data_IF_479563084843
#
_entry.id   IF_479563084843
#
_cell.length_a   1.000
_cell.length_b   1.000
_cell.length_c   1.000
_cell.angle_alpha   90.00
_cell.angle_beta   90.00
_cell.angle_gamma   90.00
#
_symmetry.space_group_name_H-M   'P 1'
#
loop_
_entity.id
_entity.type
_entity.pdbx_description
1 polymer ?
#
# COMPACT_ATOMS: atom_id res chain seq x y z
N UNK A 1 16.14 -7.10 -14.93
CA UNK A 1 15.49 -8.49 -16.01
C UNK A 1 16.38 -9.53 -16.56
N UNK A 2 16.23 -10.57 -16.91
CA UNK A 2 17.07 -11.28 -17.62
C UNK A 2 17.39 -10.62 -18.84
N UNK A 3 18.63 -11.01 -19.00
CA UNK A 3 19.69 -10.63 -20.33
C UNK A 3 19.02 -11.66 -21.72
N UNK A 4 18.39 -12.67 -21.48
CA UNK A 4 17.30 -13.34 -22.01
C UNK A 4 16.18 -13.30 -22.70
N UNK A 5 15.44 -12.45 -21.96
CA UNK A 5 14.21 -11.22 -23.06
C UNK A 5 14.73 -11.01 -24.43
N UNK A 6 13.86 -11.24 -25.29
CA UNK A 6 14.24 -10.74 -26.77
C UNK A 6 14.13 -9.09 -26.57
N UNK A 7 14.96 -8.78 -27.30
CA UNK A 7 15.13 -7.21 -27.57
C UNK A 7 13.95 -6.33 -27.46
N UNK A 8 12.72 -7.39 -28.63
CA UNK A 8 11.71 -5.92 -28.58
C UNK A 8 10.87 -6.18 -27.35
N UNK A 9 10.65 -7.67 -26.54
CA UNK A 9 10.01 -7.55 -24.88
C UNK A 9 10.45 -6.73 -24.35
N UNK A 10 12.00 -6.26 -23.63
CA UNK A 10 12.61 -5.28 -23.52
C UNK A 10 12.45 -3.94 -23.97
N UNK A 11 12.38 -3.69 -24.99
CA UNK A 11 11.79 -2.25 -25.37
C UNK A 11 10.17 -1.97 -24.91
N UNK A 12 9.22 -3.08 -25.13
CA UNK A 12 8.12 -2.60 -24.65
C UNK A 12 8.14 -2.34 -23.21
N UNK A 13 8.45 -3.53 -22.71
CA UNK A 13 8.89 -2.88 -21.13
C UNK A 13 8.77 -2.08 -20.55
N UNK A 14 10.26 -1.46 -21.11
CA UNK A 14 10.61 -0.64 -20.64
C UNK A 14 9.78 0.83 -20.97
N UNK A 15 9.24 0.80 -22.39
CA UNK A 15 8.37 1.88 -22.50
C UNK A 15 7.35 2.37 -21.47
N UNK A 16 6.49 0.88 -21.14
CA UNK A 16 5.47 0.66 -19.79
C UNK A 16 6.41 1.59 -18.94
N UNK A 17 7.49 0.91 -18.57
CA UNK A 17 7.93 1.64 -17.06
C UNK A 17 8.36 3.40 -17.46
N UNK A 18 8.68 3.48 -18.46
CA UNK A 18 9.08 5.32 -18.97
C UNK A 18 7.45 5.65 -18.72
N UNK A 19 6.46 5.49 -19.59
CA UNK A 19 5.25 5.99 -19.37
C UNK A 19 4.71 6.05 -17.97
N UNK A 20 4.87 4.83 -16.98
CA UNK A 20 4.34 4.88 -15.91
C UNK A 20 4.99 6.20 -14.87
N UNK A 21 6.26 6.54 -15.07
CA UNK A 21 6.93 7.14 -14.41
C UNK A 21 6.75 8.84 -14.87
N UNK A 22 6.62 9.21 -15.85
CA UNK A 22 5.94 10.22 -16.06
C UNK A 22 4.94 10.51 -16.11
N UNK A 23 3.71 9.36 -16.03
CA UNK A 23 2.24 9.26 -15.33
C UNK A 23 2.43 9.66 -13.45
N UNK A 24 3.56 9.12 -13.14
CA UNK A 24 3.54 9.03 -11.85
C UNK A 24 4.01 10.46 -11.54
N UNK A 25 4.80 11.23 -12.06
CA UNK A 25 5.46 12.83 -12.10
C UNK A 25 4.40 13.63 -12.20
N UNK A 26 3.79 13.62 -12.89
CA UNK A 26 2.94 14.53 -13.74
C UNK A 26 1.37 14.47 -13.19
N UNK A 27 0.79 13.22 -13.72
CA UNK A 27 -0.55 12.73 -13.10
C UNK A 27 -1.30 12.62 -11.73
N UNK A 28 -0.37 11.68 -10.76
CA UNK A 28 -0.50 11.64 -9.45
C UNK A 28 -0.59 12.59 -8.79
N UNK A 29 0.08 14.08 -8.98
CA UNK A 29 0.04 15.15 -7.84
C UNK A 29 -1.03 15.72 -7.97
N UNK A 30 -1.44 15.71 -9.74
CA UNK A 30 -2.84 17.00 -9.81
C UNK A 30 -3.60 16.24 -9.64
N UNK A 31 -4.20 14.68 -9.44
CA UNK A 31 -5.29 13.82 -9.23
C UNK A 31 -5.31 14.07 -7.74
N UNK A 32 -4.39 14.02 -6.55
CA UNK A 32 -4.08 13.83 -5.45
C UNK A 32 -4.58 15.26 -4.81
N UNK A 33 -4.17 16.93 -5.51
CA UNK A 33 -4.42 17.97 -5.37
C UNK A 33 -6.18 18.20 -5.58
N UNK A 34 -6.60 17.81 -6.70
CA UNK A 34 -8.13 17.61 -7.08
C UNK A 34 -9.17 17.04 -6.22
N UNK A 35 -8.88 16.08 -5.53
CA UNK A 35 -9.45 14.94 -4.94
C UNK A 35 -9.71 15.30 -3.39
N UNK A 36 -8.29 16.08 -2.55
CA UNK A 36 -8.19 16.32 -1.49
C UNK A 36 -9.65 17.48 -0.87
N UNK A 37 -9.36 18.45 -1.37
CA UNK A 37 -10.49 19.31 -0.68
C UNK A 37 -11.84 18.78 -1.20
N UNK A 38 -12.54 18.25 -1.79
CA UNK A 38 -14.04 17.22 -1.98
C UNK A 38 -13.60 16.24 -0.59
N UNK A 39 -12.88 15.80 -0.13
CA UNK A 39 -12.50 14.56 0.54
C UNK A 39 -12.52 15.35 2.27
N UNK A 40 -12.03 16.79 2.45
CA UNK A 40 -11.81 17.23 3.60
C UNK A 40 -12.82 18.06 4.16
N UNK A 41 -14.10 18.49 2.65
CA UNK A 41 -15.13 19.13 2.90
C UNK A 41 -15.94 18.40 3.58
N UNK A 42 -16.09 17.04 2.94
CA UNK A 42 -17.36 15.59 3.17
C UNK A 42 -16.69 15.28 4.56
N UNK A 43 -15.60 15.60 5.24
CA UNK A 43 -15.09 15.12 6.51
C UNK A 43 -15.25 16.47 7.64
N UNK A 44 -15.41 17.48 7.19
CA UNK A 44 -15.65 18.59 7.70
C UNK A 44 -17.92 19.07 7.81
N UNK A 45 -17.71 18.86 6.94
CA UNK A 45 -19.18 18.96 7.06
C UNK A 45 -20.37 17.08 8.06
N UNK A 46 -19.34 15.82 8.14
CA UNK A 46 -19.34 14.97 8.77
C UNK A 46 -19.21 15.09 10.30
N UNK A 47 -18.29 16.20 10.57
CA UNK A 47 -18.11 16.29 11.69
C UNK A 47 -18.99 17.39 12.26
N UNK A 48 -19.52 18.58 11.67
CA UNK A 48 -20.50 19.43 11.85
C UNK A 48 -21.61 18.63 12.57
N UNK A 49 -22.02 17.69 11.30
CA UNK A 49 -23.19 16.88 11.51
C UNK A 49 -22.91 16.07 12.82
N UNK A 50 -22.26 15.40 13.30
CA UNK A 50 -21.82 14.80 14.62
C UNK A 50 -22.21 15.36 15.83
N UNK A 51 -21.16 16.47 15.83
CA UNK A 51 -21.43 17.71 16.51
C UNK A 51 -23.20 18.42 16.87
N UNK A 52 -23.95 18.41 15.71
CA UNK A 52 -25.24 18.98 15.86
C UNK A 52 -26.47 18.02 16.36
N UNK A 53 -25.59 17.06 16.96
CA UNK A 53 -26.87 15.89 17.70
C UNK A 53 -26.66 16.57 18.96
N UNK A 54 -25.76 16.97 19.09
CA UNK A 54 -25.76 17.64 21.10
C UNK A 54 -25.51 16.46 21.79
N UNK A 55 -25.43 14.99 21.50
CA UNK A 55 -25.42 13.98 22.34
C UNK A 55 -24.13 13.74 22.59
N UNK A 56 -23.84 12.99 24.55
CA UNK A 56 -22.23 12.54 24.03
C UNK A 56 -22.02 11.40 23.19
N UNK A 57 -22.57 10.67 22.28
CA UNK A 57 -22.15 10.07 21.25
C UNK A 57 -21.56 10.82 20.16
N UNK A 58 -22.62 11.80 19.56
CA UNK A 58 -22.13 12.83 18.29
C UNK A 58 -20.75 13.06 19.01
N UNK A 59 -20.66 13.62 20.15
CA UNK A 59 -19.43 14.20 20.42
C UNK A 59 -18.29 13.35 20.55
N UNK A 60 -18.48 11.95 21.07
CA UNK A 60 -17.20 11.31 20.43
C UNK A 60 -17.00 10.53 19.82
N UNK A 61 -18.19 10.62 18.49
CA UNK A 61 -17.95 10.07 17.30
C UNK A 61 -17.31 11.51 16.40
N UNK A 62 -17.41 12.66 16.57
CA UNK A 62 -16.55 13.79 16.07
C UNK A 62 -15.46 13.84 16.97
N UNK A 63 -14.83 13.81 18.04
CA UNK A 63 -13.48 13.78 18.87
C UNK A 63 -12.53 12.53 17.75
N UNK A 64 -13.34 11.48 17.41
CA UNK A 64 -12.31 10.81 16.43
C UNK A 64 -12.21 11.05 15.13
N UNK A 65 -13.25 11.61 14.59
CA UNK A 65 -12.58 12.41 13.40
C UNK A 65 -12.50 13.05 13.11
N UNK A 66 -11.92 14.09 13.75
CA UNK A 66 -11.57 15.61 14.06
C UNK A 66 -10.07 15.84 13.54
N UNK A 67 -9.38 14.55 13.91
CA UNK A 67 -7.77 14.76 13.22
C UNK A 67 -7.68 14.54 11.88
N UNK A 68 -8.37 13.88 11.80
CA UNK A 68 -8.79 13.21 9.90
C UNK A 68 -8.39 14.34 9.20
N UNK A 69 -8.92 15.80 9.16
CA UNK A 69 -8.89 16.87 7.79
C UNK A 69 -7.35 17.08 7.62
N UNK A 70 -6.54 17.24 8.83
CA UNK A 70 -4.94 17.17 8.52
C UNK A 70 -4.00 16.18 8.83
N UNK A 71 -4.80 15.04 9.21
CA UNK A 71 -3.87 14.12 8.59
C UNK A 71 -3.90 13.25 7.46
N UNK A 72 -5.25 13.43 6.73
CA UNK A 72 -5.18 13.30 5.13
C UNK A 72 -4.72 14.39 4.08
N UNK A 73 -4.40 15.53 4.74
CA UNK A 73 -3.79 17.04 4.66
C UNK A 73 -2.45 16.53 4.26
N UNK A 74 -2.02 15.89 5.17
CA UNK A 74 -0.56 15.67 4.71
C UNK A 74 -0.50 14.30 3.95
N UNK A 75 -1.11 13.15 4.34
CA UNK A 75 -0.57 11.93 4.19
C UNK A 75 -1.21 11.68 2.56
N UNK A 76 -1.79 12.60 2.18
CA UNK A 76 -2.04 12.38 0.43
C UNK A 76 -1.15 12.73 -0.55
N UNK A 77 -0.55 14.50 0.46
CA UNK A 77 0.40 15.13 -0.38
C UNK A 77 1.79 14.11 -0.37
N UNK A 78 2.36 13.19 0.71
CA UNK A 78 3.10 12.62 1.11
C UNK A 78 3.21 11.12 0.26
N UNK A 79 2.01 11.09 -0.19
CA UNK A 79 2.14 9.90 -0.76
C UNK A 79 1.92 10.27 -2.51
N UNK A 80 1.78 10.99 -3.01
CA UNK A 80 1.75 11.98 -4.25
C UNK A 80 3.66 12.29 -4.41
N UNK A 81 3.99 12.79 -3.17
CA UNK A 81 5.32 12.85 -3.50
C UNK A 81 6.68 11.86 -3.36
N UNK A 82 5.74 10.87 -2.64
CA UNK A 82 6.76 9.59 -2.96
C UNK A 82 6.93 9.37 -4.44
N UNK A 83 5.34 9.39 -4.84
CA UNK A 83 5.18 8.50 -6.38
C UNK A 83 5.90 9.49 -7.35
N UNK A 84 5.83 11.05 -7.06
CA UNK A 84 6.54 11.64 -8.04
C UNK A 84 8.31 11.13 -7.59
N UNK A 85 8.81 10.63 -6.77
CA UNK A 85 10.25 10.67 -6.39
C UNK A 85 10.38 9.26 -7.24
N UNK A 86 9.40 8.28 -6.64
CA UNK A 86 9.18 6.70 -7.31
C UNK A 86 9.62 6.93 -8.88
N UNK A 87 8.77 7.91 -9.72
CA UNK A 87 8.80 8.21 -11.13
C UNK A 87 10.55 8.86 -11.64
N UNK A 88 10.91 9.28 -10.71
CA UNK A 88 11.99 10.01 -11.03
C UNK A 88 13.18 8.51 -11.09
N UNK A 89 13.37 8.47 -9.91
CA UNK A 89 14.07 6.62 -9.58
C UNK A 89 13.73 5.63 -11.08
N UNK A 90 12.55 5.69 -11.46
CA UNK A 90 12.45 4.84 -12.30
C UNK A 90 13.26 5.42 -13.99
N UNK A 91 12.95 6.49 -14.05
CA UNK A 91 13.64 7.18 -15.32
C UNK A 91 15.26 7.20 -15.22
N UNK A 92 15.75 7.17 -13.77
CA UNK A 92 17.09 7.00 -13.94
C UNK A 92 17.79 5.98 -14.13
N UNK A 93 16.71 4.77 -13.88
CA UNK A 93 17.26 3.09 -13.89
C UNK A 93 17.04 2.92 -15.28
N UNK A 94 16.02 3.48 -16.17
CA UNK A 94 15.44 2.70 -16.77
C UNK A 94 16.58 2.74 -18.27
N UNK A 95 17.77 3.07 -18.58
CA UNK A 95 18.89 2.48 -19.55
C UNK A 95 19.53 1.12 -19.04
N UNK A 96 19.35 1.14 -17.62
CA UNK A 96 19.78 -0.44 -16.98
C UNK A 96 18.98 -1.26 -17.20
N UNK A 97 17.99 -0.95 -16.82
CA UNK A 97 16.36 -1.76 -16.64
C UNK A 97 16.23 -2.30 -18.31
N UNK A 98 16.36 -1.30 -19.61
CA UNK A 98 16.90 -1.56 -20.79
C UNK A 98 17.48 -3.17 -21.12
N UNK A 99 18.69 -2.31 -20.61
CA UNK A 99 19.84 -3.29 -20.84
C UNK A 99 19.74 -4.45 -20.26
N UNK A 100 18.40 -4.74 -18.96
CA UNK A 100 18.57 -6.39 -18.58
C UNK A 100 19.13 -5.91 -17.07
N UNK A 101 19.63 -5.13 -16.85
CA UNK A 101 20.33 -5.31 -15.43
C UNK A 101 19.75 -5.73 -14.72
N UNK A 102 19.97 -7.00 -13.92
CA UNK A 102 19.00 -8.22 -12.71
C UNK A 102 18.32 -7.15 -11.41
N UNK A 103 19.57 -6.45 -11.05
CA UNK A 103 19.29 -4.92 -9.80
C UNK A 103 17.88 -4.58 -9.81
N UNK A 104 17.74 -4.05 -11.41
CA UNK A 104 16.57 -2.96 -12.00
C UNK A 104 15.46 -3.65 -11.16
N UNK A 105 15.46 -4.65 -11.71
CA UNK A 105 13.61 -5.71 -11.51
C UNK A 105 13.20 -5.13 -10.02
N UNK A 106 14.03 -5.25 -9.04
CA UNK A 106 13.11 -5.08 -8.09
C UNK A 106 13.12 -3.53 -7.41
N UNK A 107 14.18 -2.47 -7.78
CA UNK A 107 13.98 -1.14 -7.88
C UNK A 107 12.48 -0.98 -9.27
N UNK A 108 12.19 -1.38 -9.94
CA UNK A 108 11.39 -0.77 -10.80
C UNK A 108 9.68 -1.43 -10.03
N UNK A 109 10.14 -3.20 -9.40
CA UNK A 109 8.48 -3.34 -8.90
C UNK A 109 8.47 -2.59 -7.28
N UNK A 110 9.66 -1.73 -6.76
CA UNK A 110 9.14 -1.11 -5.43
C UNK A 110 8.61 0.13 -5.69
N UNK A 111 9.38 0.59 -6.67
CA UNK A 111 8.94 1.99 -7.43
C UNK A 111 7.48 2.19 -7.88
N UNK A 112 6.95 1.42 -8.43
CA UNK A 112 5.64 1.05 -9.31
C UNK A 112 4.73 0.82 -7.87
N UNK A 113 5.25 0.11 -6.72
CA UNK A 113 3.84 -0.14 -5.97
C UNK A 113 3.73 1.11 -5.01
N UNK A 114 4.55 1.82 -4.99
CA UNK A 114 3.82 3.04 -4.34
C UNK A 114 2.78 4.02 -4.89
N UNK A 115 2.57 4.49 -5.86
CA UNK A 115 1.46 5.18 -6.33
C UNK A 115 0.35 4.29 -6.15
N UNK A 116 0.07 2.53 -6.13
CA UNK A 116 -0.47 1.57 -5.75
C UNK A 116 -1.22 1.25 -4.41
N UNK A 117 -0.15 1.46 -3.67
CA UNK A 117 -0.33 1.38 -2.09
C UNK A 117 -0.77 2.89 -1.30
N UNK A 118 -0.18 4.11 -2.32
CA UNK A 118 -1.08 5.59 -1.64
C UNK A 118 -2.68 5.38 -2.52
N UNK A 119 -2.72 5.13 -3.18
CA UNK A 119 -4.25 4.97 -4.26
C UNK A 119 -5.06 4.34 -3.62
N UNK A 120 -4.57 3.16 -2.84
CA UNK A 120 -5.69 2.40 -2.04
C UNK A 120 -5.39 2.87 -0.55
N UNK A 121 -4.77 3.28 -0.39
CA UNK A 121 -5.40 4.01 0.76
C UNK A 121 -5.86 5.45 0.50
N UNK A 122 -5.79 6.20 -0.38
CA UNK A 122 -6.90 7.22 -0.75
C UNK A 122 -7.85 7.10 -1.51
N UNK A 123 -8.47 5.76 -1.94
CA UNK A 123 -9.70 5.03 -1.94
C UNK A 123 -10.93 4.99 -0.94
N UNK A 124 -10.25 4.97 0.10
CA UNK A 124 -11.35 4.14 1.33
C UNK A 124 -11.50 6.05 1.79
N UNK A 125 -11.06 7.14 1.96
CA UNK A 125 -11.84 8.29 2.09
C UNK A 125 -12.79 9.06 1.05
N UNK A 126 -12.18 8.56 0.02
CA UNK A 126 -12.93 8.92 -1.48
C UNK A 126 -14.75 8.51 -1.02
N UNK A 127 -15.00 7.28 -0.80
CA UNK A 127 -16.01 6.47 -0.45
C UNK A 127 -16.70 6.64 0.78
N UNK A 128 -15.75 6.77 1.57
CA UNK A 128 -16.19 7.57 3.32
C UNK A 128 -17.32 8.77 3.30
N UNK A 129 -16.21 9.90 2.66
CA UNK A 129 -17.44 11.59 2.57
C UNK A 129 -17.50 11.83 1.29
N UNK A 130 -17.22 11.31 0.09
CA UNK A 130 -17.50 11.74 -1.05
C UNK A 130 -18.76 10.88 -1.75
N UNK A 131 -18.41 9.49 -1.23
CA UNK A 131 -19.36 8.48 -2.41
C UNK A 131 -19.58 8.74 -3.30
N UNK A 132 -20.42 7.66 -4.00
CA UNK A 132 -20.36 7.40 -5.25
C UNK A 132 -21.56 8.39 -5.64
N UNK A 133 -21.91 9.42 -5.30
CA UNK A 133 -22.19 10.52 -6.01
C UNK A 133 -21.03 11.67 -6.62
N UNK A 134 -20.19 11.53 -6.03
CA UNK A 134 -18.98 12.40 -6.53
C UNK A 134 -18.26 11.56 -7.67
N UNK A 135 -18.67 10.27 -8.02
CA UNK A 135 -18.44 9.71 -9.36
C UNK A 135 -17.25 9.28 -9.28
N UNK A 136 -16.34 8.09 -10.15
CA UNK A 136 -15.41 7.41 -10.38
C UNK A 136 -14.46 7.56 -9.02
N UNK A 137 -13.73 7.24 -8.35
CA UNK A 137 -13.19 7.54 -7.41
C UNK A 137 -11.79 7.78 -8.32
N UNK A 138 -10.68 8.88 -8.17
CA UNK A 138 -9.81 8.67 -8.73
C UNK A 138 -8.66 7.80 -8.80
N UNK A 139 -8.44 7.71 -7.40
CA UNK A 139 -7.38 7.35 -6.78
C UNK A 139 -7.21 5.79 -7.58
N UNK A 140 -8.69 5.40 -8.29
CA UNK A 140 -8.26 3.96 -8.96
C UNK A 140 -7.34 4.22 -9.99
N UNK A 141 -7.03 5.33 -10.54
CA UNK A 141 -6.31 5.71 -11.90
C UNK A 141 -5.17 6.03 -11.09
N UNK A 142 -4.00 6.27 -9.77
CA UNK A 142 -3.24 6.65 -9.03
C UNK A 142 -2.65 4.99 -8.98
N UNK A 143 -3.74 4.01 -8.50
CA UNK A 143 -4.07 2.55 -8.34
C UNK A 143 -3.33 2.07 -9.97
N UNK A 144 -4.05 2.28 -10.67
CA UNK A 144 -3.60 1.68 -12.33
C UNK A 144 -2.32 2.07 -12.87
N UNK A 145 -1.80 3.59 -12.55
CA UNK A 145 -0.64 3.82 -12.96
C UNK A 145 0.69 2.89 -12.62
N UNK A 146 0.61 2.80 -11.26
CA UNK A 146 1.50 1.79 -10.72
C UNK A 146 1.13 -0.02 -10.73
N UNK A 147 0.21 -0.62 -10.86
CA UNK A 147 -0.41 -1.96 -11.13
C UNK A 147 -0.42 -2.33 -12.26
N UNK A 148 -0.63 -1.71 -13.52
CA UNK A 148 -0.59 -2.02 -14.77
C UNK A 148 1.14 -2.41 -15.07
N UNK A 149 2.00 -1.12 -14.63
CA UNK A 149 3.28 -1.40 -15.06
C UNK A 149 3.98 -2.52 -14.31
N UNK A 150 3.73 -2.62 -13.32
CA UNK A 150 3.75 -3.63 -11.84
C UNK A 150 3.67 -5.24 -12.44
N UNK A 151 2.99 -5.52 -12.77
CA UNK A 151 2.48 -6.83 -13.07
C UNK A 151 2.81 -6.81 -14.56
N UNK A 152 2.95 -5.97 -15.46
CA UNK A 152 3.93 -5.88 -16.77
C UNK A 152 5.52 -6.75 -16.88
N UNK A 153 5.96 -6.01 -15.74
CA UNK A 153 7.53 -6.31 -15.14
C UNK A 153 7.41 -7.87 -14.62
N UNK A 154 6.61 -8.19 -13.49
CA UNK A 154 6.07 -9.53 -13.49
C UNK A 154 6.40 -10.72 -14.71
N UNK A 155 5.15 -10.82 -15.18
CA UNK A 155 4.93 -11.11 -16.57
C UNK A 155 5.74 -11.29 -17.50
N UNK A 156 6.25 -10.07 -17.55
CA UNK A 156 7.49 -10.09 -18.64
C UNK A 156 8.83 -11.02 -18.40
N UNK A 157 9.18 -11.34 -17.49
CA UNK A 157 9.99 -11.91 -16.96
C UNK A 157 9.77 -12.99 -17.88
N UNK A 158 11.09 -13.88 -18.27
CA UNK A 158 10.76 -15.26 -19.07
C UNK A 158 11.49 -16.57 -17.78
N UNK A 159 10.13 -16.93 -17.99
CA UNK A 159 9.85 -18.48 -17.08
C UNK A 159 8.44 -18.89 -17.08
N UNK A 160 8.33 -20.25 -16.76
CA UNK A 160 7.06 -21.42 -16.79
C UNK A 160 5.90 -19.81 -16.41
N UNK A 161 4.88 -20.45 -16.84
CA UNK A 161 3.45 -19.45 -16.20
C UNK A 161 3.71 -20.12 -14.67
N UNK A 162 3.52 -21.23 -13.98
CA UNK A 162 3.63 -21.59 -12.22
C UNK A 162 4.57 -20.38 -11.62
N UNK A 163 5.71 -20.20 -12.36
CA UNK A 163 6.60 -19.52 -11.72
C UNK A 163 6.18 -17.73 -11.89
N UNK A 164 5.91 -17.79 -13.06
CA UNK A 164 5.02 -16.31 -12.66
C UNK A 164 3.29 -16.15 -12.04
N UNK A 165 2.53 -17.37 -12.15
CA UNK A 165 1.61 -17.32 -11.51
C UNK A 165 2.06 -17.17 -9.80
N UNK A 166 2.68 -17.71 -8.87
CA UNK A 166 3.68 -17.69 -7.82
C UNK A 166 3.88 -16.32 -7.38
N UNK A 167 4.65 -15.96 -8.35
CA UNK A 167 5.33 -14.31 -8.30
C UNK A 167 4.40 -13.04 -7.98
N UNK A 168 3.23 -13.75 -9.22
CA UNK A 168 1.93 -12.52 -9.14
C UNK A 168 1.50 -12.52 -7.68
N UNK A 169 1.16 -13.92 -7.61
CA UNK A 169 0.22 -13.94 -6.15
C UNK A 169 1.20 -13.38 -4.83
N UNK A 170 2.12 -13.70 -4.70
CA UNK A 170 3.21 -13.02 -3.46
C UNK A 170 3.34 -11.66 -4.10
N UNK A 171 3.50 -11.02 -4.69
CA UNK A 171 3.76 -9.63 -5.66
C UNK A 171 2.45 -8.83 -5.24
N UNK A 172 1.06 -9.57 -5.44
CA UNK A 172 -0.16 -9.30 -5.16
C UNK A 172 -0.03 -9.06 -3.55
N UNK A 173 0.17 -10.28 -2.97
CA UNK A 173 0.14 -9.89 -1.59
C UNK A 173 0.53 -9.13 -0.33
N UNK A 174 2.56 -8.90 -0.89
CA UNK A 174 2.90 -8.17 -0.69
C UNK A 174 2.12 -6.76 -0.72
N UNK A 175 1.70 -6.04 -2.06
CA UNK A 175 1.63 -4.78 -2.00
C UNK A 175 0.24 -4.75 -1.26
N UNK A 176 -0.95 -5.41 -1.23
CA UNK A 176 -2.27 -6.03 -0.30
C UNK A 176 -1.81 -5.46 0.84
N UNK A 177 -1.07 -5.92 1.61
CA UNK A 177 -1.08 -6.05 2.76
C UNK A 177 -0.36 -4.78 3.02
N UNK A 178 0.31 -4.35 2.56
CA UNK A 178 1.39 -2.61 2.47
C UNK A 178 0.16 -1.76 2.72
N UNK A 179 -0.77 -1.81 1.68
CA UNK A 179 -1.71 -0.96 1.43
C UNK A 179 -2.63 -1.13 2.64
N UNK A 180 -2.89 -2.53 3.40
CA UNK A 180 -4.18 -2.25 4.34
C UNK A 180 -3.18 -1.96 5.78
N UNK A 181 -1.98 -2.13 5.62
CA UNK A 181 -1.25 -1.81 6.86
C UNK A 181 -1.21 -0.64 7.10
N UNK A 182 -1.20 0.36 5.90
CA UNK A 182 -1.01 1.88 5.98
C UNK A 182 -2.22 2.66 6.53
N UNK A 183 -3.27 1.50 5.44
CA UNK A 183 -4.47 2.25 5.80
C UNK A 183 -5.22 1.74 7.11
N UNK A 184 -5.23 0.98 7.81
CA UNK A 184 -5.57 0.37 9.16
C UNK A 184 -4.44 0.99 10.40
N UNK A 185 -2.77 1.12 9.68
CA UNK A 185 -2.17 2.04 10.85
C UNK A 185 -2.76 3.63 10.72
N UNK A 186 -3.39 4.18 9.81
CA UNK A 186 -3.96 5.25 9.82
C UNK A 186 -5.21 5.65 10.54
N UNK A 187 -6.18 4.54 10.49
CA UNK A 187 -6.85 4.17 11.18
C UNK A 187 -7.06 4.21 12.64
N UNK A 188 -6.18 2.99 13.18
CA UNK A 188 -5.40 3.00 14.56
C UNK A 188 -4.61 4.50 14.78
N UNK A 189 -3.71 5.57 14.33
CA UNK A 189 -3.63 6.70 14.51
C UNK A 189 -4.88 7.74 14.92
N UNK A 190 -5.40 7.82 13.86
CA UNK A 190 -6.99 9.01 14.08
C UNK A 190 -7.30 8.43 15.42
N UNK A 191 -7.85 7.40 15.60
CA UNK A 191 -8.54 6.86 17.07
C UNK A 191 -7.39 6.92 17.56
N UNK A 192 -6.50 6.89 18.33
CA UNK A 192 -5.34 7.23 19.29
C UNK A 192 -5.21 8.19 19.94
N UNK A 193 -5.25 9.36 18.83
CA UNK A 193 -4.58 10.56 19.17
C UNK A 193 -6.29 11.27 19.18
N UNK A 194 -7.09 10.69 18.78
CA UNK A 194 -9.00 11.33 18.90
C UNK A 194 -9.36 10.84 19.96
N UNK A 195 -8.79 9.59 20.43
CA UNK A 195 -9.39 9.48 21.70
C UNK A 195 -9.89 10.60 22.91
N UNK A 196 -11.02 10.46 23.39
CA UNK A 196 -11.50 11.32 24.24
C UNK A 196 -10.67 11.30 25.66
N UNK A 197 -10.33 10.08 26.38
CA UNK A 197 -9.16 10.01 27.38
C UNK A 197 -7.93 10.48 26.93
N UNK A 198 -7.47 11.09 26.32
CA UNK A 198 -6.08 11.42 26.24
C UNK A 198 -5.61 12.23 26.87
N UNK A 199 -4.55 12.61 27.67
CA UNK A 199 -3.73 11.67 26.85
C UNK A 199 -3.32 10.44 27.80
N UNK A 200 -4.36 9.92 28.40
CA UNK A 200 -4.20 9.43 29.72
C UNK A 200 -4.15 7.99 28.80
N UNK A 201 -3.76 6.21 29.22
CA UNK A 201 -3.93 4.88 28.64
C UNK A 201 -5.48 4.41 28.76
N UNK A 202 -6.70 4.79 28.88
CA UNK A 202 -7.80 3.90 29.12
C UNK A 202 -7.45 2.61 28.23
N UNK A 203 -8.49 1.76 28.44
CA UNK A 203 -8.82 0.39 27.55
C UNK A 203 -9.08 0.37 26.48
N UNK A 204 -8.92 -0.28 25.64
CA UNK A 204 -8.63 -0.22 24.13
C UNK A 204 -7.62 0.54 23.33
N UNK A 205 -6.75 1.83 24.38
CA UNK A 205 -5.45 2.59 24.12
C UNK A 205 -4.65 1.64 23.40
N UNK A 206 -4.29 0.82 24.59
CA UNK A 206 -2.55 -0.36 24.15
C UNK A 206 -3.13 -0.68 22.62
N UNK A 207 -3.84 -1.66 22.69
CA UNK A 207 -3.88 -1.84 21.17
C UNK A 207 -3.88 -0.96 20.31
N UNK A 208 -4.37 -0.05 20.03
CA UNK A 208 -4.45 1.42 19.12
C UNK A 208 -3.19 1.86 18.58
N UNK A 209 -2.03 2.03 19.66
CA UNK A 209 -1.29 2.30 19.42
C UNK A 209 -0.15 1.24 19.20
N UNK A 210 -0.06 -0.11 19.55
CA UNK A 210 0.24 -1.14 18.81
C UNK A 210 0.29 -1.46 17.37
N UNK A 211 -1.44 -1.70 16.84
CA UNK A 211 -1.34 -1.05 15.40
C UNK A 211 -0.84 -0.61 14.83
N UNK A 212 -1.15 1.15 14.78
CA UNK A 212 -0.54 2.51 14.89
C UNK A 212 0.80 1.96 14.11
N UNK A 213 2.04 1.75 14.75
CA UNK A 213 3.41 1.65 14.77
C UNK A 213 3.14 0.63 14.35
N UNK A 214 2.84 -0.70 14.73
CA UNK A 214 3.46 -1.82 13.52
C UNK A 214 3.20 -2.12 12.37
N UNK A 215 2.10 -1.28 11.95
CA UNK A 215 1.05 -1.39 10.76
C UNK A 215 1.86 -0.96 9.90
N UNK A 216 2.39 0.68 9.96
CA UNK A 216 3.10 1.14 9.53
C UNK A 216 4.60 0.83 9.13
N UNK A 217 5.42 0.25 10.14
CA UNK A 217 6.68 -0.33 10.19
C UNK A 217 6.34 -1.43 9.17
N UNK A 218 5.41 -2.12 9.29
CA UNK A 218 5.65 -3.27 8.26
C UNK A 218 4.93 -2.94 6.93
N UNK A 219 4.00 -2.31 6.71
CA UNK A 219 4.13 -1.43 5.32
C UNK A 219 5.51 -1.29 4.78
N UNK A 220 6.19 -0.56 5.27
CA UNK A 220 7.64 -0.33 5.25
C UNK A 220 8.74 -1.50 4.91
N UNK A 221 8.86 -2.42 5.81
CA UNK A 221 9.16 -3.84 5.13
C UNK A 221 8.86 -4.54 4.20
N UNK A 222 7.61 -4.58 3.60
CA UNK A 222 6.87 -5.03 2.95
C UNK A 222 7.02 -3.99 1.15
N UNK A 223 7.32 -3.42 1.38
CA UNK A 223 7.96 -2.22 0.67
C UNK A 223 9.26 -2.68 0.26
N UNK A 224 10.09 -2.99 1.39
CA UNK A 224 11.50 -3.30 1.04
C UNK A 224 11.65 -5.01 0.16
N UNK A 225 10.92 -5.52 0.92
CA UNK A 225 10.78 -7.22 0.52
C UNK A 225 9.60 -7.31 -0.99
N UNK A 226 9.36 -6.39 -1.40
CA UNK A 226 9.29 -6.30 -2.58
C UNK A 226 10.97 -5.67 -3.51
N UNK A 227 11.04 -4.89 -2.71
CA UNK A 227 12.61 -4.19 -3.38
C UNK A 227 13.62 -6.13 -3.40
N UNK A 228 13.88 -6.85 -2.90
CA UNK A 228 14.56 -7.72 -2.20
C UNK A 228 14.07 -8.88 -2.88
N UNK A 229 13.12 -9.03 -2.71
CA UNK A 229 12.26 -10.38 -3.63
C UNK A 229 12.13 -10.24 -5.08
N UNK A 230 11.83 -8.79 -5.12
CA UNK A 230 12.49 -8.38 -7.10
C UNK A 230 13.80 -8.78 -7.20
N UNK A 231 14.50 -9.08 -6.54
CA UNK A 231 16.00 -8.85 -6.97
C UNK A 231 16.55 -10.19 -6.33
N UNK A 232 15.37 -11.78 -6.05
CA UNK A 232 15.54 -12.85 -5.95
C UNK A 232 16.38 -13.00 -4.25
N UNK A 233 16.41 -11.75 -3.49
CA UNK A 233 17.43 -11.98 -2.47
C UNK A 233 17.04 -12.58 -1.09
N UNK A 234 16.78 -13.54 -0.68
CA UNK A 234 16.62 -14.15 0.35
C UNK A 234 16.03 -13.69 1.92
N UNK A 235 17.06 -11.97 1.63
CA UNK A 235 16.68 -11.06 2.96
C UNK A 235 15.29 -10.50 2.40
N UNK A 236 14.54 -10.37 1.73
CA UNK A 236 13.38 -9.87 1.37
C UNK A 236 12.24 -11.17 1.69
N UNK A 237 12.58 -12.71 1.97
CA UNK A 237 11.70 -13.80 2.02
C UNK A 237 12.09 -13.35 3.84
N UNK A 238 12.50 -13.22 4.44
CA UNK A 238 12.80 -12.73 5.90
C UNK A 238 11.64 -11.89 6.50
N UNK A 239 11.91 -10.79 5.77
CA UNK A 239 11.55 -9.17 5.99
C UNK A 239 9.89 -9.38 5.72
N UNK A 240 9.51 -10.13 4.51
CA UNK A 240 8.05 -10.88 4.66
C UNK A 240 7.49 -11.11 5.61
N UNK A 241 8.35 -12.43 5.94
CA UNK A 241 7.68 -13.22 6.69
C UNK A 241 7.62 -12.73 8.32
N UNK A 242 8.33 -11.85 9.09
CA UNK A 242 8.17 -10.93 9.98
C UNK A 242 7.23 -10.15 10.04
N UNK A 243 6.81 -9.21 8.46
CA UNK A 243 5.92 -7.98 8.82
C UNK A 243 4.86 -8.80 8.32
N UNK A 244 4.56 -10.38 8.08
CA UNK A 244 3.80 -10.99 7.47
C UNK A 244 2.86 -11.39 9.29
N UNK A 245 3.78 -11.79 10.02
CA UNK A 245 3.45 -12.48 11.12
C UNK A 245 3.34 -11.30 12.34
N UNK A 246 4.05 -10.27 12.53
CA UNK A 246 4.04 -8.93 12.94
C UNK A 246 2.22 -8.20 13.20
N UNK A 247 1.94 -8.43 11.39
CA UNK A 247 0.79 -7.92 11.10
C UNK A 247 -0.63 -8.35 11.47
N UNK A 248 -0.41 -9.98 10.96
CA UNK A 248 -1.27 -10.84 11.85
C UNK A 248 -1.57 -10.57 13.28
N UNK A 249 -0.70 -10.63 13.84
CA UNK A 249 -0.79 -10.45 15.57
C UNK A 249 -1.24 -8.72 16.30
N UNK A 250 -0.86 -8.00 15.42
CA UNK A 250 -1.58 -6.60 15.39
C UNK A 250 -2.31 -6.41 15.17
N UNK A 251 -3.29 -6.82 13.86
CA UNK A 251 -4.38 -6.64 13.19
C UNK A 251 -5.48 -7.62 14.13
N UNK A 252 -4.69 -8.84 14.19
CA UNK A 252 -5.75 -9.66 15.18
C UNK A 252 -6.05 -9.35 16.20
N UNK A 253 -5.32 -8.73 17.19
CA UNK A 253 -5.21 -8.37 18.33
C UNK A 253 -5.96 -7.15 18.31
N UNK A 254 -6.00 -6.47 17.53
CA UNK A 254 -7.16 -4.90 17.73
C UNK A 254 -8.62 -5.49 16.76
N UNK A 255 -8.57 -6.62 16.07
CA UNK A 255 -9.89 -7.14 15.91
C UNK A 255 -10.29 -7.30 17.05
N UNK A 256 -9.92 -8.22 18.02
CA UNK A 256 -10.43 -9.00 19.14
C UNK A 256 -11.21 -7.74 20.11
N UNK A 257 -10.40 -6.36 20.39
CA UNK A 257 -10.90 -5.37 20.83
C UNK A 257 -11.69 -4.74 20.58
N UNK A 258 -11.72 -4.46 19.05
CA UNK A 258 -12.13 -3.29 18.21
C UNK A 258 -12.88 -4.19 16.68
N UNK A 259 -14.19 -4.98 16.76
CA UNK A 259 -14.42 -5.78 16.35
C UNK A 259 -15.95 -4.85 15.36
N UNK A 260 -15.52 -3.40 15.35
CA UNK A 260 -16.82 -2.87 14.82
C UNK A 260 -16.50 -2.36 13.16
N UNK A 261 -15.56 -3.16 12.63
CA UNK A 261 -14.81 -3.50 10.78
C UNK A 261 -14.34 -4.47 11.39
N UNK A 262 -14.36 -5.11 9.99
CA UNK A 262 -13.49 -6.24 9.61
C UNK A 262 -12.41 -6.16 9.22
N UNK A 263 -11.45 -4.54 8.58
CA UNK A 263 -10.69 -3.98 8.40
C UNK A 263 -9.46 -5.16 8.96
N UNK A 264 -9.47 -4.71 10.43
CA UNK A 264 -8.42 -5.68 11.39
C UNK A 264 -8.69 -7.29 10.79
N UNK A 265 -9.55 -7.63 10.33
CA UNK A 265 -9.40 -9.41 10.43
C UNK A 265 -8.99 -9.50 9.20
N UNK A 266 -9.50 -8.95 8.07
CA UNK A 266 -8.72 -8.95 6.77
C UNK A 266 -7.50 -8.47 7.19
N UNK A 267 -6.87 -7.26 7.33
CA UNK A 267 -5.48 -7.08 7.73
C UNK A 267 -4.28 -8.65 8.21
N UNK A 268 -5.13 -8.78 9.71
CA UNK A 268 -4.61 -10.42 10.25
C UNK A 268 -4.76 -11.77 9.17
N UNK A 269 -5.66 -11.45 8.16
CA UNK A 269 -5.79 -12.62 7.29
C UNK A 269 -4.59 -12.59 6.27
N UNK A 270 -4.50 -11.26 5.72
CA UNK A 270 -3.51 -10.92 4.75
C UNK A 270 -1.87 -10.96 4.87
N UNK A 271 -1.75 -10.54 6.32
CA UNK A 271 -0.57 -10.70 7.25
C UNK A 271 -0.43 -12.53 6.73
N UNK A 272 -1.42 -13.02 7.64
CA UNK A 272 -0.43 -14.72 7.28
C UNK A 272 -0.99 -15.34 6.49
N UNK A 273 -1.60 -14.82 5.19
CA UNK A 273 -1.44 -14.90 3.71
C UNK A 273 -0.29 -15.29 3.10
N UNK A 274 0.41 -13.90 3.65
CA UNK A 274 1.89 -13.82 3.08
C UNK A 274 2.76 -15.32 3.88
N UNK A 275 2.72 -15.08 4.85
CA UNK A 275 3.61 -16.20 5.67
C UNK A 275 3.23 -17.90 4.72
N UNK A 276 2.08 -18.04 5.10
CA UNK A 276 1.96 -18.97 4.04
C UNK A 276 2.19 -19.44 2.46
N UNK A 277 2.01 -17.99 2.23
CA UNK A 277 2.51 -18.40 0.36
C UNK A 277 3.81 -18.56 1.01
N UNK A 278 4.88 -18.03 1.46
CA UNK A 278 6.06 -17.78 1.75
C UNK A 278 7.07 -19.11 2.85
N UNK A 279 5.81 -19.96 2.86
CA UNK A 279 6.22 -21.28 3.85
C UNK A 279 6.16 -22.75 2.63
N UNK A 280 5.14 -22.51 1.71
CA UNK A 280 5.33 -23.17 0.95
C UNK A 280 6.70 -23.67 0.30
N UNK A 281 6.86 -24.91 0.12
CA UNK A 281 8.37 -25.00 -0.57
C UNK A 281 8.39 -24.85 -1.98
N UNK A 282 7.34 -25.42 -2.78
CA UNK A 282 7.33 -25.08 -4.51
C UNK A 282 7.15 -23.34 -4.45
N UNK A 283 6.78 -22.28 -3.78
CA UNK A 283 6.38 -21.17 -4.22
C UNK A 283 8.43 -20.83 -3.53
N UNK A 284 8.50 -20.93 -2.28
CA UNK A 284 10.24 -20.54 -2.35
C UNK A 284 11.45 -20.83 -3.43
N UNK A 285 11.19 -22.68 -4.05
CA UNK A 285 11.91 -22.26 -5.12
C UNK A 285 11.97 -21.93 -6.08
N UNK A 286 9.99 -21.90 -6.77
CA UNK A 286 10.38 -20.74 -7.57
C UNK A 286 10.80 -19.20 -7.59
N UNK A 287 10.71 -18.67 -6.05
CA UNK A 287 10.91 -16.81 -5.93
C UNK A 287 12.53 -16.96 -5.87
N UNK A 288 13.43 -17.82 -5.45
CA UNK A 288 15.01 -17.69 -5.43
C UNK A 288 15.33 -18.57 -5.71
N UNK A 289 15.54 -19.90 -6.32
CA UNK A 289 15.90 -20.90 -7.28
C UNK A 289 16.32 -20.41 -8.40
N UNK A 290 17.38 -20.17 -8.99
CA UNK A 290 17.34 -20.20 -10.37
C UNK A 290 16.56 -21.82 -11.08
N UNK A 291 15.95 -20.97 -12.26
CA UNK A 291 14.97 -21.68 -12.89
C UNK A 291 16.28 -22.70 -14.00
N UNK A 292 16.20 -24.03 -13.62
CA UNK A 292 16.80 -24.98 -14.68
C UNK A 292 16.72 -25.05 -16.08
#
# INVERSE_FOLDING_TARGET
>A
MSSEMSRQVRQIVTAVVVIAALLMIVAVPLIVDGTLNPIIQGQLDRIAKFKAQGTPEGNAQAAVIQVVPWSIGFLFPLWAVLSLIAGFALLVIAPEFYRGAKWTRGVALAMLSIPSIGGAFMLIPWLNFVGTGGGFPPALWIMAIGLVPYFTVIFAEKSDWLTKAASALVFLMLGVTAAENFANGHASFRIYIGHPKRPLFAEGIPVLWLSFITLWITCFMLIVAIFQIGNRKMTGWYLAMVAGLATAVASGATHYYRSATNDYLYGALFGLSIVVLLVIPAVKKRLFEPNQ
#
